data_IF_377443728890
#
_entry.id   IF_377443728890
#
_cell.length_a   1.000
_cell.length_b   1.000
_cell.length_c   1.000
_cell.angle_alpha   90.00
_cell.angle_beta   90.00
_cell.angle_gamma   90.00
#
_symmetry.space_group_name_H-M   'P 1'
#
loop_
_entity.id
_entity.type
_entity.pdbx_description
1 polymer ?
#
# COMPACT_ATOMS: atom_id res chain seq x y z
N UNK A 1 13.74 24.84 38.25
CA UNK A 1 13.79 22.86 39.32
C UNK A 1 13.84 22.18 38.16
N UNK A 2 14.84 21.27 37.27
CA UNK A 2 15.92 20.30 38.34
C UNK A 2 14.78 19.15 38.25
N UNK A 3 14.72 18.35 37.26
CA UNK A 3 15.84 17.50 37.17
C UNK A 3 16.04 15.74 35.87
N UNK A 4 16.29 15.79 35.07
CA UNK A 4 16.33 14.80 34.04
C UNK A 4 16.29 13.74 34.92
N UNK A 5 16.05 12.10 34.33
CA UNK A 5 16.62 11.00 34.74
C UNK A 5 15.52 9.82 34.47
N UNK A 6 15.65 8.68 33.55
CA UNK A 6 16.98 8.43 33.05
C UNK A 6 16.92 6.99 32.12
N UNK A 7 17.65 6.46 31.41
CA UNK A 7 17.19 5.27 30.44
C UNK A 7 17.15 4.21 31.09
N UNK A 8 16.60 3.24 30.34
CA UNK A 8 16.59 1.44 30.98
C UNK A 8 17.67 0.60 29.83
N UNK A 9 18.39 0.28 30.09
CA UNK A 9 19.42 -0.71 29.25
C UNK A 9 19.13 -1.95 28.39
N UNK A 10 19.87 -2.12 27.57
CA UNK A 10 19.61 -3.71 26.87
C UNK A 10 20.18 -4.82 27.59
N UNK A 11 19.82 -5.71 27.78
CA UNK A 11 20.14 -6.83 28.33
C UNK A 11 20.73 -7.97 26.97
N UNK A 12 21.80 -8.15 26.78
CA UNK A 12 22.54 -9.08 26.11
C UNK A 12 22.79 -10.18 27.18
N UNK A 13 22.68 -11.27 26.21
CA UNK A 13 23.22 -12.93 26.64
C UNK A 13 24.45 -13.33 26.06
N UNK A 14 25.19 -13.49 27.21
CA UNK A 14 26.23 -14.20 26.89
C UNK A 14 26.88 -15.71 27.65
N UNK A 15 27.10 -16.22 27.45
CA UNK A 15 27.66 -17.60 27.40
C UNK A 15 27.85 -17.94 29.30
N UNK A 16 27.44 -18.79 29.78
CA UNK A 16 28.31 -19.57 30.71
C UNK A 16 28.64 -21.22 30.23
N UNK A 17 30.51 -21.78 30.87
CA UNK A 17 31.17 -22.35 30.43
C UNK A 17 30.06 -23.88 31.01
N UNK A 18 30.94 -24.93 31.00
CA UNK A 18 30.54 -25.81 31.45
C UNK A 18 31.46 -27.31 31.18
N UNK A 19 32.94 -27.84 31.66
CA UNK A 19 34.18 -28.48 31.05
C UNK A 19 33.20 -30.16 31.66
N UNK A 20 33.93 -31.19 31.01
CA UNK A 20 34.33 -32.49 31.10
C UNK A 20 34.07 -33.23 32.27
N UNK A 21 33.51 -34.54 32.45
CA UNK A 21 34.42 -35.94 33.04
C UNK A 21 34.24 -37.08 32.69
N UNK A 22 35.14 -37.90 33.03
CA UNK A 22 35.47 -39.09 32.40
C UNK A 22 35.07 -40.42 32.75
N UNK A 23 35.27 -41.48 31.71
CA UNK A 23 35.66 -42.70 32.11
C UNK A 23 35.10 -43.70 32.46
N UNK A 24 34.69 -45.07 31.49
CA UNK A 24 34.39 -46.24 32.12
C UNK A 24 35.82 -47.37 31.29
N UNK A 25 36.30 -48.27 32.26
CA UNK A 25 37.29 -49.08 31.68
C UNK A 25 36.90 -50.53 31.64
N UNK A 26 37.75 -50.79 31.32
CA UNK A 26 38.32 -52.10 30.69
C UNK A 26 37.49 -53.41 31.37
N UNK A 27 36.88 -54.55 31.49
CA UNK A 27 36.71 -55.92 31.76
C UNK A 27 37.22 -56.91 30.64
N UNK A 28 38.39 -57.56 30.74
CA UNK A 28 38.76 -58.75 29.59
C UNK A 28 38.31 -60.05 30.02
N UNK A 29 37.71 -60.64 29.03
CA UNK A 29 36.77 -62.49 29.28
C UNK A 29 37.70 -62.81 27.94
N UNK A 30 38.59 -63.84 28.45
CA UNK A 30 39.38 -64.47 27.44
C UNK A 30 38.63 -65.89 26.80
N UNK A 31 39.23 -65.78 25.05
CA UNK A 31 39.55 -67.25 24.03
C UNK A 31 38.52 -68.18 24.37
N UNK A 32 38.29 -68.91 22.96
CA UNK A 32 38.61 -69.73 22.50
C UNK A 32 38.51 -69.99 20.87
N UNK A 33 39.31 -70.56 19.96
CA UNK A 33 39.53 -70.55 18.48
C UNK A 33 38.28 -71.01 17.74
N UNK A 34 38.54 -70.73 16.01
CA UNK A 34 38.14 -71.76 15.32
C UNK A 34 37.07 -71.30 13.87
N UNK A 35 37.67 -71.11 13.10
CA UNK A 35 37.76 -71.91 12.09
C UNK A 35 38.00 -71.03 10.54
N UNK A 36 38.59 -71.58 9.81
CA UNK A 36 39.54 -71.41 8.64
C UNK A 36 38.65 -71.10 7.43
N UNK A 37 39.27 -70.15 6.69
CA UNK A 37 39.27 -69.47 5.37
C UNK A 37 37.47 -69.55 4.81
N UNK A 38 37.82 -68.62 4.01
CA UNK A 38 37.64 -68.86 2.34
C UNK A 38 37.31 -66.99 1.78
N UNK A 39 38.20 -66.67 0.73
CA UNK A 39 38.01 -66.04 -0.21
C UNK A 39 37.00 -64.56 -0.08
N UNK A 40 37.68 -63.53 -0.71
CA UNK A 40 36.72 -62.46 -1.28
C UNK A 40 36.84 -60.37 -0.43
N UNK A 41 38.51 -60.26 -1.43
CA UNK A 41 39.03 -59.26 -1.39
C UNK A 41 38.48 -58.22 -2.60
N UNK A 42 37.15 -57.93 -2.61
CA UNK A 42 36.98 -56.72 -3.84
C UNK A 42 36.67 -55.48 -3.07
N UNK A 43 37.93 -55.01 -3.19
CA UNK A 43 37.97 -53.46 -3.38
C UNK A 43 37.72 -53.08 -4.31
N UNK A 44 36.33 -52.65 -4.24
CA UNK A 44 35.28 -52.07 -5.52
C UNK A 44 36.30 -51.10 -5.87
N UNK A 45 37.37 -50.07 -6.38
CA UNK A 45 38.00 -49.05 -6.61
C UNK A 45 36.15 -47.95 -7.80
N UNK A 46 35.60 -47.76 -6.81
CA UNK A 46 34.48 -46.34 -7.14
C UNK A 46 35.12 -45.69 -8.20
N UNK A 47 34.76 -45.93 -9.52
CA UNK A 47 35.39 -45.14 -10.48
C UNK A 47 34.86 -43.26 -10.44
N UNK A 48 35.75 -42.81 -10.26
CA UNK A 48 35.14 -41.37 -10.18
C UNK A 48 34.26 -40.55 -11.12
N UNK A 49 33.82 -41.61 -12.59
CA UNK A 49 33.15 -40.77 -13.51
C UNK A 49 31.50 -40.95 -13.07
N UNK A 50 30.87 -42.20 -12.01
CA UNK A 50 29.80 -41.90 -11.80
C UNK A 50 28.82 -41.22 -10.40
N UNK A 51 29.63 -40.19 -9.92
CA UNK A 51 29.10 -38.92 -8.83
C UNK A 51 29.01 -37.73 -9.65
N UNK A 52 29.88 -37.40 -10.65
CA UNK A 52 29.67 -36.73 -11.92
C UNK A 52 28.09 -36.21 -12.64
N UNK A 53 28.33 -38.17 -13.19
CA UNK A 53 26.90 -38.33 -13.69
C UNK A 53 25.62 -37.77 -12.96
N UNK A 54 25.64 -38.38 -11.22
CA UNK A 54 24.53 -38.15 -11.24
C UNK A 54 24.49 -36.58 -10.45
N UNK A 55 25.47 -35.77 -10.27
CA UNK A 55 25.27 -34.50 -9.92
C UNK A 55 24.79 -33.97 -10.94
N UNK A 56 25.18 -34.39 -12.59
CA UNK A 56 24.38 -33.64 -13.73
C UNK A 56 22.99 -33.79 -13.65
N UNK A 57 22.47 -35.37 -13.67
CA UNK A 57 21.60 -35.52 -13.90
C UNK A 57 20.38 -34.52 -12.41
N UNK A 58 21.16 -34.25 -11.29
CA UNK A 58 20.01 -33.88 -10.77
C UNK A 58 20.08 -32.15 -10.74
N UNK A 59 21.34 -31.37 -11.70
CA UNK A 59 20.93 -30.49 -11.68
C UNK A 59 20.26 -30.07 -12.93
N UNK A 60 20.37 -30.81 -13.92
CA UNK A 60 19.53 -30.77 -15.11
C UNK A 60 17.96 -31.50 -14.59
N UNK A 61 17.50 -32.38 -13.53
CA UNK A 61 16.35 -31.95 -13.30
C UNK A 61 15.79 -30.69 -12.96
N UNK A 62 16.65 -30.69 -11.80
CA UNK A 62 16.56 -28.74 -10.91
C UNK A 62 16.08 -27.42 -12.31
N UNK A 63 17.24 -28.02 -12.94
CA UNK A 63 17.04 -26.79 -14.26
C UNK A 63 15.33 -26.84 -15.27
N UNK A 64 15.33 -27.98 -15.45
CA UNK A 64 13.73 -28.31 -15.92
C UNK A 64 12.76 -28.45 -15.15
N UNK A 65 12.75 -28.73 -13.96
CA UNK A 65 11.90 -27.91 -13.01
C UNK A 65 11.58 -26.89 -12.78
N UNK A 66 12.93 -25.75 -13.04
CA UNK A 66 12.62 -24.12 -13.14
C UNK A 66 12.02 -24.16 -14.36
N UNK A 67 12.64 -24.64 -15.02
CA UNK A 67 11.93 -24.22 -16.41
C UNK A 67 10.76 -24.44 -16.85
N UNK A 68 10.11 -25.51 -16.29
CA UNK A 68 8.49 -25.75 -16.18
C UNK A 68 7.73 -25.24 -15.35
N UNK A 69 8.45 -24.77 -14.18
CA UNK A 69 7.75 -23.79 -13.55
C UNK A 69 7.59 -22.30 -13.86
N UNK A 70 8.54 -21.74 -14.74
CA UNK A 70 8.35 -20.92 -15.50
C UNK A 70 7.94 -20.98 -16.41
N UNK A 71 8.02 -21.79 -17.51
CA UNK A 71 6.66 -21.82 -18.18
C UNK A 71 5.50 -22.46 -17.95
N UNK A 72 5.15 -22.79 -17.16
CA UNK A 72 3.96 -22.76 -16.64
C UNK A 72 3.00 -21.45 -16.05
N UNK A 73 4.53 -20.76 -15.17
CA UNK A 73 4.02 -19.39 -15.32
C UNK A 73 3.96 -18.21 -16.22
N UNK A 74 3.92 -18.21 -17.54
CA UNK A 74 4.06 -17.61 -18.88
C UNK A 74 2.31 -18.33 -19.18
N UNK A 75 2.42 -19.70 -19.18
CA UNK A 75 1.39 -20.22 -19.66
C UNK A 75 0.09 -20.24 -19.35
N UNK A 76 -0.07 -19.81 -17.91
CA UNK A 76 -1.19 -19.51 -16.90
C UNK A 76 -1.57 -18.17 -17.47
N UNK A 77 -3.13 -18.61 -18.30
CA UNK A 77 -3.36 -17.42 -19.17
C UNK A 77 -4.07 -16.16 -17.70
N UNK A 78 -4.13 -15.17 -18.11
CA UNK A 78 -5.20 -13.92 -16.88
C UNK A 78 -6.00 -14.52 -16.33
N UNK A 79 -7.05 -15.60 -16.99
CA UNK A 79 -8.43 -16.30 -16.39
C UNK A 79 -8.01 -16.54 -15.14
N UNK A 80 -6.45 -17.12 -15.00
CA UNK A 80 -5.98 -17.65 -12.88
C UNK A 80 -6.37 -16.82 -12.03
N UNK A 81 -6.16 -15.27 -12.51
CA UNK A 81 -6.23 -14.43 -11.83
C UNK A 81 -7.19 -13.92 -10.98
N UNK A 82 -8.53 -13.96 -12.07
CA UNK A 82 -9.71 -13.92 -11.67
C UNK A 82 -10.28 -15.05 -10.71
N UNK A 83 -9.26 -16.66 -10.72
CA UNK A 83 -9.89 -17.44 -9.41
C UNK A 83 -8.91 -17.19 -8.39
N UNK A 84 -7.98 -16.20 -8.04
CA UNK A 84 -7.47 -15.69 -7.19
C UNK A 84 -8.50 -15.08 -6.15
N UNK A 85 -8.68 -13.81 -7.14
CA UNK A 85 -9.82 -12.76 -6.75
C UNK A 85 -11.26 -13.59 -6.11
N UNK A 86 -11.63 -14.61 -6.69
CA UNK A 86 -13.17 -15.23 -6.48
C UNK A 86 -12.27 -16.24 -5.35
N UNK A 87 -11.07 -16.43 -4.92
CA UNK A 87 -10.50 -17.48 -3.34
C UNK A 87 -10.43 -16.55 -2.69
N UNK A 88 -10.23 -15.46 -2.58
CA UNK A 88 -9.85 -14.15 -1.75
C UNK A 88 -11.51 -13.62 -1.29
N UNK A 89 -12.62 -13.45 -1.93
CA UNK A 89 -13.65 -13.01 -1.61
C UNK A 89 -14.60 -14.05 -0.97
N UNK A 90 -14.13 -14.81 -1.56
CA UNK A 90 -14.74 -16.18 -0.75
C UNK A 90 -13.84 -16.65 0.79
N UNK A 91 -12.85 -16.31 0.75
CA UNK A 91 -11.81 -16.30 2.42
C UNK A 91 -12.47 -15.11 3.09
N UNK A 92 -12.60 -13.79 2.19
CA UNK A 92 -13.02 -12.49 3.47
C UNK A 92 -14.58 -13.67 3.84
N UNK A 93 -15.42 -13.48 2.87
CA UNK A 93 -17.12 -14.01 3.29
C UNK A 93 -16.96 -15.00 4.78
N UNK A 94 -16.34 -16.04 4.33
CA UNK A 94 -15.91 -17.25 5.33
C UNK A 94 -15.12 -17.19 6.58
N UNK A 95 -13.99 -16.28 6.45
CA UNK A 95 -13.10 -15.40 7.57
C UNK A 95 -12.97 -14.33 7.78
N UNK A 96 -14.48 -13.12 7.73
CA UNK A 96 -14.18 -12.04 7.83
C UNK A 96 -12.99 -11.61 8.79
N UNK A 97 -12.31 -10.67 8.67
CA UNK A 97 -11.37 -9.89 9.48
C UNK A 97 -12.14 -9.85 10.64
N UNK A 98 -11.90 -9.95 12.14
CA UNK A 98 -12.79 -9.14 13.30
C UNK A 98 -12.46 -7.43 13.14
N UNK A 99 -13.47 -7.22 13.48
CA UNK A 99 -13.58 -5.26 13.66
C UNK A 99 -12.75 -5.15 14.99
N UNK A 100 -11.80 -4.48 14.68
CA UNK A 100 -10.99 -3.12 15.70
C UNK A 100 -11.69 -2.47 15.96
N UNK A 101 -12.12 -1.58 17.14
CA UNK A 101 -12.23 -0.14 16.94
C UNK A 101 -10.61 0.34 16.91
N UNK A 102 -10.43 1.03 16.44
CA UNK A 102 -9.39 2.14 15.83
C UNK A 102 -9.96 3.63 15.52
N UNK A 103 -8.97 4.66 15.83
CA UNK A 103 -9.17 5.72 15.82
C UNK A 103 -9.59 6.41 14.10
N UNK A 104 -9.90 5.60 12.93
CA UNK A 104 -10.26 5.96 11.61
C UNK A 104 -11.62 5.63 10.99
N UNK A 105 -11.80 6.47 10.43
CA UNK A 105 -13.63 6.37 9.83
C UNK A 105 -13.17 6.40 8.49
N UNK A 106 -13.98 5.71 7.60
CA UNK A 106 -13.78 5.87 6.32
C UNK A 106 -15.43 6.50 6.09
N UNK A 107 -15.29 7.12 5.09
CA UNK A 107 -16.44 7.83 4.47
C UNK A 107 -16.60 7.52 3.30
N UNK A 108 -17.33 6.21 2.51
CA UNK A 108 -17.84 6.15 1.36
C UNK A 108 -19.13 6.55 0.84
N UNK A 109 -19.07 6.95 -0.44
CA UNK A 109 -20.10 7.68 -1.37
C UNK A 109 -20.82 6.12 -1.68
N UNK A 110 -21.43 5.84 -1.34
CA UNK A 110 -22.13 4.84 -1.66
C UNK A 110 -23.67 5.08 -2.75
N UNK A 111 -24.39 4.13 -3.21
CA UNK A 111 -25.82 4.23 -3.82
C UNK A 111 -26.24 4.97 -2.75
N UNK A 112 -26.70 4.69 -1.70
CA UNK A 112 -27.70 5.03 -0.95
C UNK A 112 -27.47 6.59 -0.08
N UNK A 113 -26.09 6.53 -0.53
CA UNK A 113 -25.79 8.35 -0.19
C UNK A 113 -26.32 8.98 -1.25
N UNK A 114 -26.09 8.24 -3.02
CA UNK A 114 -26.29 8.84 -4.34
C UNK A 114 -27.57 9.28 -4.17
N UNK A 115 -28.56 7.82 -3.57
CA UNK A 115 -29.72 8.18 -3.81
C UNK A 115 -30.48 9.04 -2.48
N UNK A 116 -30.14 9.90 -1.86
CA UNK A 116 -30.54 10.38 -0.65
C UNK A 116 -29.92 12.33 -1.08
N UNK A 117 -28.68 12.60 -1.66
CA UNK A 117 -27.95 13.52 -1.78
C UNK A 117 -28.10 13.66 -3.15
N UNK A 118 -27.98 12.45 -3.97
CA UNK A 118 -28.24 12.96 -5.28
C UNK A 118 -26.55 12.35 -6.22
N UNK A 119 -26.72 12.69 -7.60
CA UNK A 119 -25.84 12.31 -8.26
C UNK A 119 -23.94 12.67 -8.37
N UNK A 120 -23.52 12.23 -8.19
CA UNK A 120 -22.11 12.76 -7.78
C UNK A 120 -20.97 12.93 -9.36
N UNK A 121 -20.63 14.34 -9.78
CA UNK A 121 -19.82 14.80 -8.70
C UNK A 121 -20.91 15.65 -7.68
N UNK A 122 -21.23 15.87 -6.28
CA UNK A 122 -21.41 16.81 -5.27
C UNK A 122 -21.06 18.10 -5.66
N UNK A 123 -21.82 19.39 -5.28
CA UNK A 123 -21.57 20.40 -5.04
C UNK A 123 -20.53 20.77 -4.02
N UNK A 124 -19.58 21.57 -3.90
CA UNK A 124 -19.07 21.98 -3.35
C UNK A 124 -18.95 22.58 -1.80
N UNK A 125 -20.45 23.22 -1.87
CA UNK A 125 -20.74 23.31 -0.80
C UNK A 125 -21.50 21.94 0.08
N UNK A 126 -22.34 21.11 -0.69
CA UNK A 126 -22.44 20.32 -0.06
C UNK A 126 -21.22 19.36 0.72
N UNK A 127 -19.70 19.21 0.09
CA UNK A 127 -18.88 18.79 -0.10
C UNK A 127 -18.23 19.42 1.56
N UNK A 128 -18.59 20.50 1.91
CA UNK A 128 -17.87 21.60 2.94
C UNK A 128 -18.86 21.36 3.82
N UNK A 129 -20.16 21.23 3.34
CA UNK A 129 -21.12 21.02 5.01
C UNK A 129 -20.95 19.49 5.84
N UNK A 130 -20.44 18.59 4.74
CA UNK A 130 -20.31 17.31 5.02
C UNK A 130 -18.35 17.58 5.59
N UNK A 131 -17.36 18.34 5.72
CA UNK A 131 -16.32 18.50 5.83
C UNK A 131 -16.80 19.08 7.29
N UNK A 132 -17.27 19.92 7.08
CA UNK A 132 -17.56 21.34 8.95
C UNK A 132 -18.43 20.64 9.56
N UNK A 133 -19.04 19.54 9.28
CA UNK A 133 -20.07 18.29 10.20
C UNK A 133 -18.58 17.48 10.78
N UNK A 134 -17.84 16.97 10.54
CA UNK A 134 -16.81 15.70 10.27
C UNK A 134 -15.87 17.00 11.49
N UNK A 135 -15.56 17.96 11.24
CA UNK A 135 -14.88 18.58 11.92
C UNK A 135 -15.60 19.37 13.29
N UNK A 136 -17.03 19.14 13.43
CA UNK A 136 -17.61 19.41 14.72
C UNK A 136 -17.42 18.46 15.90
N UNK A 137 -17.53 17.07 15.20
CA UNK A 137 -17.58 15.57 15.54
C UNK A 137 -15.96 15.55 15.90
N UNK A 138 -15.43 16.75 15.96
CA UNK A 138 -13.74 15.96 16.28
C UNK A 138 -12.69 15.14 15.59
N UNK A 139 -13.35 14.87 14.57
CA UNK A 139 -12.54 14.85 13.71
C UNK A 139 -10.91 15.43 13.79
N UNK A 140 -9.68 14.69 13.82
CA UNK A 140 -8.06 15.14 14.11
C UNK A 140 -7.69 15.73 12.80
N UNK A 141 -8.01 15.14 11.58
CA UNK A 141 -8.07 15.15 10.33
C UNK A 141 -8.78 14.84 9.44
N UNK A 142 -8.49 14.90 8.33
CA UNK A 142 -9.99 14.48 7.42
C UNK A 142 -8.66 14.57 5.77
N UNK A 143 -8.89 13.71 5.09
CA UNK A 143 -8.50 13.64 3.94
C UNK A 143 -9.26 13.07 3.19
N UNK A 144 -9.22 13.61 1.34
CA UNK A 144 -10.06 13.53 0.42
C UNK A 144 -9.27 12.72 -0.46
N UNK A 145 -10.18 11.56 -0.78
CA UNK A 145 -9.63 10.23 -1.44
C UNK A 145 -10.49 10.58 -2.89
N UNK A 146 -10.52 12.44 -3.14
CA UNK A 146 -11.06 12.69 -4.60
C UNK A 146 -9.87 14.32 -4.73
N UNK A 147 -10.11 14.26 -6.03
CA UNK A 147 -9.05 15.38 -6.66
C UNK A 147 -10.54 16.33 -6.75
N UNK A 148 -10.34 17.45 -6.61
CA UNK A 148 -10.64 18.98 -6.97
C UNK A 148 -9.89 19.50 -8.10
N UNK A 149 -9.75 19.03 -9.34
CA UNK A 149 -8.81 19.72 -10.42
C UNK A 149 -9.47 20.71 -11.14
N UNK A 150 -11.08 21.06 -10.69
CA UNK A 150 -11.90 21.79 -11.48
C UNK A 150 -12.82 22.53 -11.01
N UNK A 151 -13.22 23.73 -11.50
CA UNK A 151 -14.25 24.39 -10.73
C UNK A 151 -15.51 24.34 -10.26
N UNK A 152 -16.37 24.55 -9.49
CA UNK A 152 -17.82 24.15 -9.68
C UNK A 152 -18.28 24.78 -10.51
N UNK A 153 -18.71 23.78 -11.51
CA UNK A 153 -20.19 23.97 -12.36
C UNK A 153 -21.31 24.13 -11.38
N UNK A 154 -21.76 23.85 -10.46
CA UNK A 154 -22.83 24.49 -9.48
C UNK A 154 -23.01 25.65 -9.06
N UNK A 155 -21.47 26.36 -9.01
CA UNK A 155 -21.56 27.44 -8.07
C UNK A 155 -22.65 28.59 -8.78
N UNK A 156 -23.37 29.38 -7.33
CA UNK A 156 -24.30 30.27 -8.44
C UNK A 156 -23.68 31.24 -9.02
N UNK A 157 -22.42 31.59 -8.97
CA UNK A 157 -21.40 32.48 -9.83
C UNK A 157 -21.38 31.94 -11.13
N UNK A 158 -21.16 30.70 -11.29
CA UNK A 158 -20.39 29.49 -12.18
C UNK A 158 -21.80 29.71 -13.04
N UNK A 159 -23.03 29.40 -12.64
CA UNK A 159 -23.99 29.21 -13.29
C UNK A 159 -24.71 30.54 -14.16
N UNK A 160 -24.19 31.48 -13.61
CA UNK A 160 -25.12 33.14 -13.99
C UNK A 160 -24.07 32.92 -14.99
N UNK A 161 -22.74 33.13 -14.99
CA UNK A 161 -21.98 33.37 -16.06
C UNK A 161 -22.03 32.47 -17.40
N UNK A 162 -22.56 31.23 -16.68
CA UNK A 162 -22.89 30.36 -18.06
C UNK A 162 -24.51 30.95 -18.92
N UNK A 163 -25.48 31.43 -18.23
CA UNK A 163 -26.77 31.79 -18.47
C UNK A 163 -26.47 33.15 -19.44
N UNK A 164 -25.11 34.25 -18.67
CA UNK A 164 -25.17 35.28 -19.62
C UNK A 164 -24.21 34.93 -21.56
N UNK A 165 -23.41 33.88 -21.02
CA UNK A 165 -22.64 33.48 -22.21
C UNK A 165 -23.99 32.83 -23.13
N UNK A 166 -25.02 32.37 -23.00
CA UNK A 166 -25.76 31.91 -23.49
C UNK A 166 -27.13 32.87 -23.84
N UNK A 167 -26.70 33.85 -23.66
CA UNK A 167 -27.70 35.14 -23.97
C UNK A 167 -28.35 35.81 -22.73
N UNK A 168 -28.90 34.89 -21.90
CA UNK A 168 -29.82 35.01 -21.40
C UNK A 168 -29.54 36.14 -20.01
N UNK A 169 -29.94 36.86 -20.08
CA UNK A 169 -30.22 38.03 -18.97
C UNK A 169 -30.87 37.28 -17.56
N UNK A 170 -30.44 37.28 -16.95
CA UNK A 170 -31.40 37.16 -15.44
C UNK A 170 -31.29 38.58 -14.48
N UNK A 171 -32.25 38.78 -14.14
CA UNK A 171 -32.79 40.14 -13.30
C UNK A 171 -33.74 41.04 -14.29
N UNK A 172 -33.96 42.11 -13.49
CA UNK A 172 -35.25 43.28 -13.96
C UNK A 172 -34.48 43.97 -15.11
N UNK A 173 -35.31 44.04 -15.82
CA UNK A 173 -34.95 45.18 -17.33
C UNK A 173 -34.48 46.51 -16.48
N UNK A 174 -33.06 46.44 -16.43
CA UNK A 174 -32.16 47.51 -16.07
C UNK A 174 -31.57 47.92 -14.75
N UNK A 175 -31.17 45.95 -14.02
CA UNK A 175 -30.15 45.84 -12.78
C UNK A 175 -29.89 44.68 -13.04
N UNK A 176 -28.70 45.19 -13.84
CA UNK A 176 -27.52 43.96 -13.62
C UNK A 176 -27.32 43.22 -12.66
N UNK A 177 -27.39 41.97 -12.43
CA UNK A 177 -26.47 41.16 -11.09
C UNK A 177 -25.24 41.07 -11.56
N UNK A 178 -24.67 41.84 -10.30
CA UNK A 178 -23.31 41.93 -10.17
C UNK A 178 -22.42 40.25 -10.04
N UNK A 179 -21.79 39.42 -10.63
CA UNK A 179 -21.25 38.53 -10.37
C UNK A 179 -20.63 38.10 -9.25
N UNK A 180 -19.88 39.55 -8.44
CA UNK A 180 -19.04 39.95 -7.44
C UNK A 180 -20.25 39.01 -5.72
N UNK A 181 -21.02 39.69 -6.00
CA UNK A 181 -22.05 39.00 -4.82
C UNK A 181 -22.46 37.42 -4.78
N UNK A 182 -22.35 36.80 -6.06
CA UNK A 182 -22.46 35.42 -6.02
C UNK A 182 -21.75 34.56 -5.28
N UNK A 183 -22.11 33.61 -4.41
CA UNK A 183 -21.52 32.93 -3.85
C UNK A 183 -20.51 31.62 -4.53
N UNK A 184 -19.81 31.48 -4.66
CA UNK A 184 -18.79 30.33 -5.08
C UNK A 184 -18.82 28.92 -4.33
N UNK A 185 -18.92 27.78 -4.88
CA UNK A 185 -18.72 27.32 -3.83
C UNK A 185 -17.28 26.33 -3.38
N UNK A 186 -16.67 26.58 -4.72
CA UNK A 186 -15.04 26.50 -3.94
C UNK A 186 -14.90 27.54 -2.77
N UNK A 187 -14.92 28.97 -3.00
CA UNK A 187 -14.62 29.52 -2.27
C UNK A 187 -14.70 28.93 -0.55
N UNK A 188 -16.69 28.66 -0.34
CA UNK A 188 -17.23 27.90 0.56
C UNK A 188 -16.44 26.87 1.13
N UNK A 189 -15.81 26.10 0.63
CA UNK A 189 -14.90 24.44 0.57
C UNK A 189 -13.91 25.08 1.02
N UNK A 190 -13.09 25.83 0.49
CA UNK A 190 -11.67 26.46 0.92
C UNK A 190 -12.19 26.97 2.45
N UNK A 191 -12.48 27.77 2.61
CA UNK A 191 -12.68 28.37 3.85
C UNK A 191 -13.10 27.24 4.78
N UNK A 192 -14.12 26.09 4.66
CA UNK A 192 -14.29 25.02 5.83
C UNK A 192 -13.08 24.26 6.06
N UNK A 193 -12.62 24.26 4.51
CA UNK A 193 -11.02 23.15 4.70
C UNK A 193 -10.04 23.77 5.69
N UNK A 194 -9.81 25.11 5.10
CA UNK A 194 -8.82 26.16 5.88
C UNK A 194 -9.30 25.68 7.66
N UNK A 195 -10.37 26.13 7.88
CA UNK A 195 -10.25 26.09 9.65
C UNK A 195 -9.62 24.65 10.05
N UNK A 196 -9.73 23.56 9.53
CA UNK A 196 -8.97 22.07 9.92
C UNK A 196 -8.24 21.84 9.32
N UNK A 197 -7.69 20.69 10.00
CA UNK A 197 -6.80 19.87 9.25
C UNK A 197 -7.40 19.09 8.54
N UNK A 198 -7.28 19.18 7.34
CA UNK A 198 -7.68 18.83 6.08
C UNK A 198 -6.82 18.62 4.98
N UNK A 199 -6.67 17.41 4.10
CA UNK A 199 -5.43 17.28 3.31
C UNK A 199 -6.60 16.96 1.97
N UNK A 200 -6.04 17.52 1.15
CA UNK A 200 -6.88 17.27 -0.43
C UNK A 200 -5.84 16.64 -1.36
N UNK A 201 -6.03 15.77 -2.02
CA UNK A 201 -5.64 15.14 -3.06
C UNK A 201 -4.80 15.19 -4.26
N UNK A 202 -4.04 14.55 -5.14
CA UNK A 202 -3.52 14.74 -6.17
C UNK A 202 -3.03 13.80 -6.76
N UNK A 203 -2.81 13.36 -8.12
CA UNK A 203 -2.35 12.50 -8.97
C UNK A 203 -1.14 12.87 -9.54
N UNK A 204 -0.54 11.88 -9.72
CA UNK A 204 0.91 12.03 -10.57
C UNK A 204 0.50 11.45 -11.76
N UNK A 205 1.47 12.16 -13.03
CA UNK A 205 0.91 11.69 -14.48
C UNK A 205 2.55 11.13 -15.37
N UNK A 206 2.08 10.02 -15.98
CA UNK A 206 2.98 10.69 -17.01
C UNK A 206 3.12 11.30 -18.55
N UNK A 207 1.95 12.43 -18.18
CA UNK A 207 2.28 13.57 -18.83
C UNK A 207 3.02 14.82 -18.77
N UNK A 208 3.75 15.30 -19.28
CA UNK A 208 4.60 16.24 -19.09
C UNK A 208 3.68 17.82 -18.98
N UNK A 209 4.07 17.57 -17.39
CA UNK A 209 3.36 19.84 -17.64
C UNK A 209 4.66 20.74 -15.88
N UNK A 210 4.11 21.38 -16.26
CA UNK A 210 4.92 22.23 -14.92
C UNK A 210 4.48 22.24 -13.38
N UNK A 211 3.04 21.23 -13.55
CA UNK A 211 1.99 21.48 -12.30
C UNK A 211 2.94 20.21 -11.35
N UNK A 212 3.19 20.90 -9.65
CA UNK A 212 3.76 20.08 -8.59
C UNK A 212 3.06 20.17 -7.83
N UNK A 213 2.63 18.69 -6.70
CA UNK A 213 2.23 18.66 -5.53
C UNK A 213 3.36 19.52 -4.49
N UNK A 214 2.24 19.85 -4.15
CA UNK A 214 2.71 21.25 -2.50
C UNK A 214 3.91 19.87 -1.68
N UNK A 215 4.97 19.94 -1.88
CA UNK A 215 5.68 19.46 -0.66
C UNK A 215 6.08 19.80 0.62
N UNK A 216 4.69 19.28 1.66
CA UNK A 216 4.85 20.24 3.23
C UNK A 216 5.84 19.69 4.07
N UNK A 217 6.12 18.54 4.46
CA UNK A 217 7.25 17.51 4.89
C UNK A 217 8.82 17.38 4.09
N UNK A 218 9.61 17.36 4.46
CA UNK A 218 10.96 16.31 3.89
C UNK A 218 10.74 14.83 4.52
N UNK A 219 11.09 14.01 3.59
CA UNK A 219 11.38 13.03 3.86
C UNK A 219 12.54 12.35 4.33
N UNK A 220 13.12 11.38 5.14
CA UNK A 220 14.06 11.02 6.12
C UNK A 220 14.13 9.42 5.24
N UNK A 221 15.39 9.49 4.27
CA UNK A 221 15.17 7.64 3.65
C UNK A 221 17.16 7.29 4.29
N UNK A 222 16.22 6.02 5.09
CA UNK A 222 17.41 5.53 5.72
C UNK A 222 17.45 3.66 4.86
N UNK A 223 18.72 4.00 4.34
CA UNK A 223 19.20 2.85 3.67
C UNK A 223 19.66 3.02 2.07
N UNK A 224 19.61 2.22 1.37
CA UNK A 224 19.07 2.63 0.02
C UNK A 224 18.45 3.47 -0.75
N UNK A 225 18.69 4.33 -2.02
CA UNK A 225 17.86 5.20 -2.44
C UNK A 225 16.95 4.68 -3.00
N UNK A 226 15.01 4.83 -2.51
CA UNK A 226 14.42 4.11 -3.12
C UNK A 226 13.96 4.77 -4.37
N UNK A 227 14.67 5.58 -5.28
CA UNK A 227 14.27 6.09 -6.32
C UNK A 227 14.27 5.45 -7.61
N UNK A 228 15.14 4.27 -7.44
CA UNK A 228 15.82 2.93 -8.54
C UNK A 228 14.38 2.52 -9.08
N UNK A 229 13.68 2.43 -7.89
CA UNK A 229 12.77 1.21 -7.99
C UNK A 229 11.34 1.88 -7.88
N UNK A 230 11.43 3.47 -8.14
CA UNK A 230 10.20 3.46 -8.54
C UNK A 230 9.80 4.13 -9.84
N UNK A 231 8.41 4.20 -10.19
CA UNK A 231 7.78 4.85 -10.97
C UNK A 231 7.88 6.59 -11.72
N UNK A 232 8.85 7.07 -12.88
CA UNK A 232 9.24 8.26 -12.87
C UNK A 232 7.88 8.91 -14.05
N UNK A 233 7.16 10.35 -12.79
CA UNK A 233 5.90 11.04 -13.36
C UNK A 233 6.79 12.06 -13.51
N UNK A 234 6.02 12.36 -14.65
CA UNK A 234 6.60 13.90 -15.36
C UNK A 234 5.82 15.05 -15.13
N UNK A 235 4.35 15.08 -14.55
CA UNK A 235 3.64 15.58 -13.84
C UNK A 235 2.73 15.66 -13.27
N UNK A 236 1.89 16.60 -12.53
CA UNK A 236 1.24 15.93 -11.68
C UNK A 236 -0.59 16.61 -12.38
N UNK A 237 -1.93 15.86 -11.46
CA UNK A 237 -2.80 17.25 -11.38
C UNK A 237 -3.18 17.22 -9.90
N UNK A 238 -3.09 18.50 -10.13
CA UNK A 238 -3.56 18.84 -8.52
C UNK A 238 -5.01 19.65 -7.73
N UNK A 239 -5.55 19.68 -6.72
CA UNK A 239 -6.60 20.10 -6.39
C UNK A 239 -6.48 21.90 -6.45
N UNK A 240 -6.82 22.31 -7.03
CA UNK A 240 -7.87 23.69 -7.31
C UNK A 240 -6.49 24.33 -6.46
N UNK A 241 -5.97 25.24 -6.51
CA UNK A 241 -4.72 26.00 -5.86
C UNK A 241 -5.87 26.98 -4.53
N UNK A 242 -6.94 27.28 -4.92
CA UNK A 242 -7.99 27.75 -3.53
C UNK A 242 -7.93 26.84 -2.15
N UNK A 243 -7.83 25.72 -2.58
CA UNK A 243 -8.10 24.40 -1.84
C UNK A 243 -7.10 23.88 -1.18
#
# INVERSE_FOLDING_TARGET
MLLDAEASPRTGYSRLFGKRKPGYSRLFGKRKPGYSRLFGKKSGRSRPSDRNARRRKSVSAGVLAILLLALARIAVPEPFLDLRHVGFDAMQRLAPRPYREAPVRVIDIDDASLGRIGQWPWSRETVARLTEALQEKGAAAIAFDVLFAESDRTSPRALFADLERRGIALGDAGTPVDPAILPDNDEILAEVIGRGRTVTGFALTAETNAVRPEVKPGFAVLGEDPSAGLDAYSGAAITLPLL
#
